data_IF_068116753651
#
_entry.id   IF_068116753651
#
_cell.length_a   1.000
_cell.length_b   1.000
_cell.length_c   1.000
_cell.angle_alpha   90.00
_cell.angle_beta   90.00
_cell.angle_gamma   90.00
#
_symmetry.space_group_name_H-M   'P 1'
#
loop_
_entity.id
_entity.type
_entity.pdbx_description
1 polymer ?
#
# COMPACT_ATOMS: atom_id res chain seq x y z
N UNK A 1 -17.55 -13.06 10.43
CA UNK A 1 -16.95 -11.04 10.21
C UNK A 1 -18.52 -10.16 10.70
N UNK A 2 -19.52 -10.35 11.65
CA UNK A 2 -20.32 -9.48 11.73
C UNK A 2 -20.19 -8.58 12.76
N UNK A 3 -18.87 -8.71 13.01
CA UNK A 3 -18.27 -7.74 14.12
C UNK A 3 -18.30 -6.73 14.38
N UNK A 4 -17.79 -6.07 12.92
CA UNK A 4 -17.34 -4.35 12.71
C UNK A 4 -18.23 -3.62 12.77
N UNK A 5 -19.32 -3.91 12.34
CA UNK A 5 -20.38 -3.06 12.54
C UNK A 5 -21.32 -3.15 13.47
N UNK A 6 -20.84 -3.86 14.44
CA UNK A 6 -21.72 -3.94 16.23
C UNK A 6 -21.11 -2.56 16.89
N UNK A 7 -20.67 -2.21 16.51
CA UNK A 7 -19.68 -1.11 17.52
C UNK A 7 -20.01 -0.20 17.01
N UNK A 8 -20.61 0.41 15.51
CA UNK A 8 -20.56 1.78 14.93
C UNK A 8 -21.89 2.44 15.87
N UNK A 9 -21.57 3.68 16.42
CA UNK A 9 -22.49 4.40 17.19
C UNK A 9 -24.11 4.52 15.96
N UNK A 10 -25.08 4.36 16.70
CA UNK A 10 -26.12 4.62 16.06
C UNK A 10 -26.46 5.94 15.51
N UNK A 11 -26.67 5.85 14.14
CA UNK A 11 -26.91 7.03 13.41
C UNK A 11 -25.32 7.85 13.31
N UNK A 12 -24.04 7.35 12.76
CA UNK A 12 -22.96 7.59 11.85
C UNK A 12 -23.49 7.06 10.74
N UNK A 13 -23.43 7.93 9.63
CA UNK A 13 -23.38 7.42 8.02
C UNK A 13 -22.06 6.89 7.84
N UNK A 14 -22.42 5.78 6.75
CA UNK A 14 -21.08 5.04 5.97
C UNK A 14 -20.13 5.46 5.65
N UNK A 15 -20.19 6.41 4.79
CA UNK A 15 -19.49 7.38 4.30
C UNK A 15 -18.91 8.60 5.27
N UNK A 16 -18.82 7.82 6.38
CA UNK A 16 -17.45 8.48 7.19
C UNK A 16 -16.87 7.51 8.37
N UNK A 17 -17.36 6.35 7.88
CA UNK A 17 -15.64 5.15 8.06
C UNK A 17 -15.07 5.37 7.16
N UNK A 18 -14.05 4.42 8.11
CA UNK A 18 -12.91 3.83 7.02
C UNK A 18 -12.14 2.70 8.04
N UNK A 19 -11.51 1.30 7.32
CA UNK A 19 -10.84 0.23 7.99
C UNK A 19 -10.04 0.48 7.97
N UNK A 20 -9.34 -0.02 8.93
CA UNK A 20 -7.84 -0.21 9.19
C UNK A 20 -7.82 -1.85 9.51
N UNK A 21 -7.30 -2.57 8.15
CA UNK A 21 -7.45 -4.24 8.78
C UNK A 21 -5.68 -4.27 9.58
N UNK A 22 -4.93 -3.20 9.86
CA UNK A 22 -3.76 -3.45 10.03
C UNK A 22 -2.93 -3.86 9.02
N UNK A 23 -1.49 -2.67 8.62
CA UNK A 23 -0.50 -3.09 7.67
C UNK A 23 0.91 -3.27 8.46
N UNK A 24 1.46 -4.39 7.70
CA UNK A 24 2.61 -5.22 8.57
C UNK A 24 3.59 -4.65 7.61
N UNK A 25 4.60 -3.99 7.59
CA UNK A 25 6.07 -3.56 6.66
C UNK A 25 6.55 -5.14 5.89
N UNK A 26 7.49 -4.36 4.94
CA UNK A 26 7.98 -5.33 4.23
C UNK A 26 8.64 -5.97 5.20
N UNK A 27 9.42 -6.80 5.04
CA UNK A 27 10.18 -7.98 5.49
C UNK A 27 9.51 -8.67 7.17
N UNK A 28 8.75 -8.15 7.60
CA UNK A 28 7.70 -8.27 8.80
C UNK A 28 6.61 -8.42 9.14
N UNK A 29 5.64 -9.57 8.04
CA UNK A 29 4.69 -9.83 7.92
C UNK A 29 3.85 -9.68 7.19
N UNK A 30 4.24 -8.76 5.97
CA UNK A 30 3.42 -8.28 4.56
C UNK A 30 2.37 -8.93 4.30
N UNK A 31 3.07 -10.38 4.00
CA UNK A 31 2.34 -11.47 3.36
C UNK A 31 0.90 -11.41 3.92
N UNK A 32 0.75 -11.20 5.23
CA UNK A 32 -0.24 -11.20 5.89
C UNK A 32 -1.54 -10.44 5.88
N UNK A 33 -0.95 -8.92 5.50
CA UNK A 33 -1.31 -7.82 5.23
C UNK A 33 -2.06 -8.04 3.82
N UNK A 34 -1.30 -8.53 2.51
CA UNK A 34 -1.65 -8.87 1.63
C UNK A 34 -3.23 -9.39 1.44
N UNK A 35 -3.55 -10.81 2.17
CA UNK A 35 -4.17 -11.54 2.35
C UNK A 35 -5.56 -11.27 3.19
N UNK A 36 -4.95 -10.05 3.91
CA UNK A 36 -5.86 -9.24 4.71
C UNK A 36 -6.74 -8.17 3.56
N UNK A 37 -5.89 -6.93 3.51
CA UNK A 37 -6.54 -6.11 2.31
C UNK A 37 -7.42 -6.94 1.29
N UNK A 38 -6.84 -7.78 0.33
CA UNK A 38 -7.39 -8.62 -0.82
C UNK A 38 -8.42 -9.12 -0.88
N UNK A 39 -8.80 -9.66 0.97
CA UNK A 39 -9.59 -9.92 1.14
C UNK A 39 -11.17 -9.35 1.83
N UNK A 40 -10.68 -8.54 2.35
CA UNK A 40 -11.31 -7.24 2.70
C UNK A 40 -12.40 -6.54 0.97
N UNK A 41 -11.18 -5.88 0.46
CA UNK A 41 -11.29 -5.43 -0.30
C UNK A 41 -12.72 -6.86 -1.60
N UNK A 42 -11.84 -7.70 -1.86
CA UNK A 42 -12.99 -8.57 -2.87
C UNK A 42 -14.25 -8.96 -1.74
N UNK A 43 -14.19 -8.86 -0.71
CA UNK A 43 -15.59 -8.83 0.16
C UNK A 43 -16.90 -7.73 -0.01
N UNK A 44 -15.64 -6.50 0.38
CA UNK A 44 -16.62 -5.65 -0.15
C UNK A 44 -17.23 -5.26 -1.79
N UNK A 45 -16.21 -5.77 -2.11
CA UNK A 45 -16.91 -6.12 -4.03
C UNK A 45 -17.63 -7.08 -3.99
N UNK A 46 -17.97 -8.37 -3.17
CA UNK A 46 -19.14 -8.59 -3.74
C UNK A 46 -20.40 -8.94 -3.03
N UNK A 47 -19.90 -7.30 -1.98
CA UNK A 47 -21.47 -7.20 -1.74
C UNK A 47 -21.54 -7.07 0.41
N UNK A 48 -19.85 -7.91 0.27
CA UNK A 48 -20.59 -7.82 2.17
C UNK A 48 -19.89 -6.13 2.42
N UNK A 49 -21.44 -5.35 2.92
CA UNK A 49 -21.57 -4.18 3.32
C UNK A 49 -20.75 -3.56 4.17
N UNK A 50 -20.42 -4.33 5.24
CA UNK A 50 -19.58 -3.81 6.41
C UNK A 50 -18.32 -3.54 6.08
N UNK A 51 -17.96 -3.97 5.16
CA UNK A 51 -16.25 -4.15 4.45
C UNK A 51 -16.16 -3.29 3.06
N UNK A 52 -17.75 -2.89 2.69
CA UNK A 52 -17.97 -1.67 1.60
C UNK A 52 -17.43 -0.10 1.70
N UNK A 53 -16.08 -0.11 2.53
CA UNK A 53 -15.81 1.24 3.01
C UNK A 53 -14.38 1.32 2.42
N UNK A 54 -13.83 2.99 3.11
CA UNK A 54 -12.37 2.79 2.14
C UNK A 54 -11.23 2.25 3.49
N UNK A 55 -10.07 1.41 2.76
CA UNK A 55 -9.20 0.90 3.42
C UNK A 55 -8.10 1.86 3.69
N UNK A 56 -7.77 2.02 4.72
CA UNK A 56 -6.17 2.37 5.37
C UNK A 56 -5.44 1.88 5.73
N UNK A 57 -4.24 2.24 5.08
CA UNK A 57 -2.96 1.49 5.16
C UNK A 57 -1.67 2.27 6.26
N UNK A 58 -1.74 1.96 7.10
CA UNK A 58 -0.21 2.07 8.23
C UNK A 58 0.70 2.36 7.82
N UNK A 59 1.45 2.80 6.66
CA UNK A 59 2.75 2.39 6.07
C UNK A 59 3.94 2.89 6.83
N UNK A 60 3.48 3.85 7.61
CA UNK A 60 4.77 4.37 8.96
C UNK A 60 5.07 3.20 9.49
N UNK A 61 4.01 2.06 9.64
CA UNK A 61 4.68 0.73 10.53
C UNK A 61 6.19 0.44 10.37
N UNK A 62 6.25 0.50 9.07
CA UNK A 62 8.01 -0.33 8.49
C UNK A 62 8.82 0.54 9.26
N UNK A 63 8.76 1.60 10.01
CA UNK A 63 9.49 2.43 10.90
C UNK A 63 10.51 1.67 12.15
N UNK A 64 9.11 0.73 12.55
CA UNK A 64 9.46 -0.65 13.52
C UNK A 64 10.93 -1.33 13.17
N UNK A 65 10.85 -1.25 11.69
CA UNK A 65 12.00 -2.41 10.98
C UNK A 65 13.07 -1.76 11.48
N UNK A 66 14.81 -2.91 11.73
CA UNK A 66 15.59 -2.27 11.84
C UNK A 66 16.60 -1.69 10.76
N UNK A 67 16.14 -2.31 9.61
CA UNK A 67 16.59 -2.09 7.77
C UNK A 67 15.74 -0.59 7.70
N UNK A 68 15.02 0.16 8.28
CA UNK A 68 14.14 1.41 8.13
C UNK A 68 15.61 2.62 8.98
N UNK A 69 16.11 2.24 10.01
CA UNK A 69 16.41 3.93 10.76
C UNK A 69 17.36 3.32 11.36
N UNK A 70 18.30 1.65 11.41
CA UNK A 70 19.58 1.22 11.54
C UNK A 70 20.66 1.77 10.74
N UNK A 71 21.99 2.35 11.15
CA UNK A 71 22.62 2.68 10.55
C UNK A 71 24.07 1.23 10.07
N UNK A 72 23.76 0.87 9.45
CA UNK A 72 24.73 -0.69 8.90
C UNK A 72 25.39 -0.22 7.32
N UNK A 73 26.23 -0.09 7.20
CA UNK A 73 27.26 0.10 5.96
C UNK A 73 27.35 -0.59 4.72
N UNK A 74 26.59 -1.94 5.60
CA UNK A 74 26.50 -3.31 4.48
C UNK A 74 25.35 -2.90 3.94
N UNK A 75 24.25 -2.20 4.32
CA UNK A 75 22.59 -2.42 3.88
C UNK A 75 22.64 -0.88 2.63
N UNK A 76 23.80 -0.17 2.93
CA UNK A 76 24.32 1.12 1.99
C UNK A 76 23.06 2.34 3.04
N UNK A 77 22.82 3.33 2.07
CA UNK A 77 22.06 4.63 2.98
C UNK A 77 21.28 4.79 3.00
N UNK A 78 21.76 4.85 5.30
CA UNK A 78 19.99 5.07 5.52
C UNK A 78 18.56 5.82 5.44
N UNK A 79 19.65 7.29 4.95
CA UNK A 79 18.65 8.20 3.93
C UNK A 79 17.91 7.74 3.14
N UNK A 80 18.13 6.78 1.98
CA UNK A 80 17.13 6.09 1.20
C UNK A 80 16.22 5.02 1.53
N UNK A 81 16.81 3.77 2.64
CA UNK A 81 16.41 3.05 3.37
C UNK A 81 15.12 3.21 3.11
N UNK A 82 15.23 3.68 4.68
CA UNK A 82 14.03 3.96 5.62
C UNK A 82 12.43 4.81 4.63
N UNK A 83 12.45 5.77 3.52
CA UNK A 83 11.67 6.20 2.81
C UNK A 83 11.58 5.22 1.73
N UNK A 84 12.57 4.07 1.00
CA UNK A 84 12.15 3.40 0.24
C UNK A 84 11.39 1.75 0.76
N UNK A 85 11.45 1.94 2.34
CA UNK A 85 10.84 0.43 3.10
C UNK A 85 9.45 0.83 3.28
N UNK A 86 9.03 2.23 3.46
CA UNK A 86 7.83 2.69 3.28
C UNK A 86 6.82 3.47 2.15
N UNK A 87 7.69 3.51 1.28
CA UNK A 87 7.06 3.93 -0.27
C UNK A 87 6.71 2.14 -1.13
N UNK A 88 7.76 1.22 -0.54
CA UNK A 88 7.53 -0.67 -0.81
C UNK A 88 5.99 -1.07 0.04
N UNK A 89 6.28 -0.38 0.99
CA UNK A 89 5.20 -1.18 2.35
C UNK A 89 3.64 -0.04 1.06
N UNK A 90 3.93 0.75 0.82
CA UNK A 90 2.53 1.79 0.52
C UNK A 90 2.16 1.17 -0.91
N UNK A 91 3.22 0.66 -1.92
CA UNK A 91 3.10 0.25 -3.08
C UNK A 91 2.51 -1.39 -2.99
N UNK A 92 2.60 -1.97 -2.47
CA UNK A 92 2.15 -3.84 -1.74
C UNK A 92 0.32 -3.02 -1.22
N UNK A 93 0.63 -2.23 -0.57
CA UNK A 93 -1.14 -1.73 0.26
C UNK A 93 -1.76 -0.92 -1.25
N UNK A 94 -1.30 -0.20 -1.67
CA UNK A 94 -1.86 0.01 -3.09
C UNK A 94 -2.71 -1.06 -3.67
N UNK A 95 -1.79 -2.32 -4.11
CA UNK A 95 -1.69 -2.79 -5.07
C UNK A 95 -3.21 -4.09 -4.74
N UNK A 96 -2.60 -4.12 -3.43
CA UNK A 96 -3.97 -4.51 -2.76
C UNK A 96 -5.43 -4.04 -2.54
N UNK A 97 -5.25 -2.78 -2.87
CA UNK A 97 -6.32 -1.88 -2.76
C UNK A 97 -6.90 -0.80 -1.69
N UNK A 98 -5.68 -0.59 -1.10
CA UNK A 98 -5.90 0.70 0.00
C UNK A 98 -6.06 1.82 -0.67
N UNK A 99 -7.07 2.95 0.00
CA UNK A 99 -7.55 3.68 -0.66
C UNK A 99 -6.81 4.98 0.08
N UNK A 100 -6.51 4.91 1.44
CA UNK A 100 -5.67 6.40 2.31
C UNK A 100 -4.27 5.47 2.70
N UNK A 101 -3.37 6.38 2.91
CA UNK A 101 -2.02 5.70 3.48
C UNK A 101 -1.60 7.02 4.45
N UNK A 102 -1.14 6.57 5.42
CA UNK A 102 -0.54 7.47 6.70
C UNK A 102 1.38 6.87 6.75
N UNK A 103 1.61 7.55 5.85
CA UNK A 103 3.04 7.47 6.00
C UNK A 103 3.40 8.89 6.81
N UNK A 104 4.95 8.74 7.29
CA UNK A 104 5.33 10.00 8.08
C UNK A 104 6.87 10.60 6.96
N UNK A 105 7.56 9.77 5.84
CA UNK A 105 8.56 10.17 5.63
C UNK A 105 8.13 10.94 4.10
N UNK A 106 8.59 12.26 3.37
CA UNK A 106 8.34 13.15 2.54
C UNK A 106 8.63 12.67 1.57
N UNK A 107 9.49 11.74 1.23
CA UNK A 107 10.49 11.32 0.11
C UNK A 107 9.81 10.54 -0.24
N UNK A 108 9.55 9.29 0.90
CA UNK A 108 8.08 8.35 1.02
C UNK A 108 6.75 8.71 0.11
N UNK A 109 6.13 9.91 0.40
CA UNK A 109 5.28 10.37 0.11
C UNK A 109 5.47 10.82 -1.34
N UNK A 110 6.27 11.37 -1.40
CA UNK A 110 6.46 11.58 -3.14
C UNK A 110 6.87 10.92 -4.08
N UNK A 111 7.39 9.90 -3.57
CA UNK A 111 7.34 8.31 -4.49
C UNK A 111 6.23 7.59 -4.34
N UNK A 112 5.53 7.41 -3.51
CA UNK A 112 4.18 6.83 -3.54
C UNK A 112 3.52 7.72 -4.22
N UNK A 113 3.01 8.83 -4.18
CA UNK A 113 2.19 9.97 -5.06
C UNK A 113 2.71 9.77 -7.02
N UNK A 114 4.00 9.47 -7.09
CA UNK A 114 4.34 9.48 -8.04
C UNK A 114 4.26 7.85 -8.80
N UNK A 115 4.08 6.76 -7.85
CA UNK A 115 3.39 5.42 -8.23
C UNK A 115 1.68 5.61 -8.62
N UNK A 116 1.05 6.11 -8.10
CA UNK A 116 -0.20 6.54 -8.13
C UNK A 116 -0.80 6.79 -8.68
N UNK A 117 -0.34 8.25 -9.74
CA UNK A 117 -0.03 8.87 -10.48
C UNK A 117 0.24 8.48 -12.24
N UNK A 118 1.53 7.63 -11.97
CA UNK A 118 1.84 6.61 -13.26
C UNK A 118 0.56 5.70 -13.33
N UNK A 119 -0.12 5.44 -12.09
CA UNK A 119 -0.98 3.74 -12.60
C UNK A 119 -2.69 4.52 -12.92
N UNK A 120 -2.59 5.86 -12.49
CA UNK A 120 -3.68 6.31 -12.87
C UNK A 120 -4.08 6.86 -14.42
N UNK A 121 -2.52 7.46 -14.83
CA UNK A 121 -2.35 8.20 -16.24
C UNK A 121 -2.11 6.88 -16.90
N UNK A 122 -2.99 5.98 -16.91
CA UNK A 122 -3.01 5.23 -18.28
C UNK A 122 -3.50 5.63 -19.70
N UNK A 123 -2.30 6.73 -19.72
CA UNK A 123 -1.95 7.04 -20.89
C UNK A 123 -0.97 6.24 -22.31
N UNK A 124 -2.16 6.33 -23.12
CA UNK A 124 -1.54 5.68 -24.35
C UNK A 124 -0.25 5.65 -24.83
N UNK A 125 1.26 5.48 -24.09
CA UNK A 125 2.74 5.01 -24.40
C UNK A 125 3.02 3.76 -24.64
N UNK A 126 1.36 2.90 -25.48
CA UNK A 126 1.64 1.80 -26.00
C UNK A 126 2.75 2.25 -27.27
N UNK A 127 2.68 2.79 -27.25
CA UNK A 127 4.18 3.64 -28.96
C UNK A 127 5.37 3.86 -28.97
N UNK A 128 5.88 3.89 -27.24
CA UNK A 128 7.36 3.78 -27.55
C UNK A 128 8.24 2.24 -26.71
N UNK A 129 7.48 1.25 -28.14
CA UNK A 129 8.12 -0.28 -27.56
C UNK A 129 9.80 0.17 -27.88
N UNK A 130 10.39 0.63 -27.02
CA UNK A 130 11.78 0.20 -26.82
C UNK A 130 11.71 -1.27 -27.07
N UNK A 131 12.58 -1.59 -28.33
CA UNK A 131 12.69 -2.75 -28.92
C UNK A 131 13.88 -4.02 -28.04
N UNK A 132 13.20 -4.02 -26.71
CA UNK A 132 13.90 -4.93 -25.72
C UNK A 132 13.89 -6.78 -26.26
N UNK A 133 13.29 -6.70 -27.50
CA UNK A 133 13.73 -8.04 -27.64
C UNK A 133 14.85 -8.13 -28.85
N UNK A 134 15.57 -6.60 -29.42
CA UNK A 134 17.00 -6.86 -29.80
C UNK A 134 18.19 -7.92 -29.69
N UNK A 135 17.95 -8.62 -28.50
CA UNK A 135 18.77 -9.59 -27.98
C UNK A 135 18.72 -10.61 -27.76
N UNK A 136 17.40 -10.82 -28.75
CA UNK A 136 16.97 -12.53 -28.74
C UNK A 136 17.05 -12.52 -29.94
N UNK A 137 17.51 -12.40 -30.87
CA UNK A 137 18.23 -12.72 -32.04
C UNK A 137 19.72 -12.27 -32.55
N UNK A 138 19.99 -13.33 -31.84
CA UNK A 138 21.90 -13.44 -32.46
C UNK A 138 21.79 -14.82 -33.10
#
# INVERSE_FOLDING_TARGET
>A
MKMLLKHVPDGLPRNQLTMDPFTAGVGYGIEYSISSLERCRLAGLLGEESLAVPIISATSNVWAAREAWKKNDEWGPRELRGPLYESATGLVALLCGADIFYSLDVLAIELLNKIIDSTHELKEEMDKKSNYLSWITA
#
